data_IF_677650847148
#
_entry.id   IF_677650847148
#
_cell.length_a   1.000
_cell.length_b   1.000
_cell.length_c   1.000
_cell.angle_alpha   90.00
_cell.angle_beta   90.00
_cell.angle_gamma   90.00
#
_symmetry.space_group_name_H-M   'P 1'
#
loop_
_entity.id
_entity.type
_entity.pdbx_description
1 polymer ?
#
# COMPACT_ATOMS: atom_id res chain seq x y z
N UNK A 1 -0.10 5.10 -10.36
CA UNK A 1 -0.25 5.05 -8.95
C UNK A 1 -0.34 3.93 -8.50
N UNK A 2 0.51 4.05 -7.41
CA UNK A 2 1.40 3.43 -5.88
C UNK A 2 -0.06 2.68 -5.57
N UNK A 3 0.31 1.22 -5.21
CA UNK A 3 -0.74 0.51 -4.20
C UNK A 3 -0.28 -0.70 -3.64
N UNK A 4 -0.81 -0.71 -2.36
CA UNK A 4 -0.40 -2.32 -1.27
C UNK A 4 -1.35 -2.30 -0.49
N UNK A 5 -1.28 -4.14 -0.84
CA UNK A 5 -2.20 -4.54 -0.13
C UNK A 5 -2.11 -4.67 1.81
N UNK A 6 -3.25 -4.33 2.40
CA UNK A 6 -3.56 -3.77 3.54
C UNK A 6 -2.61 -4.56 4.73
N UNK A 7 -2.73 -6.28 4.17
CA UNK A 7 -2.13 -7.42 4.42
C UNK A 7 -0.64 -7.12 4.69
N UNK A 8 0.02 -6.67 3.68
CA UNK A 8 1.51 -6.45 3.71
C UNK A 8 2.30 -5.23 4.65
N UNK A 9 1.28 -4.50 5.37
CA UNK A 9 1.81 -3.54 6.20
C UNK A 9 1.90 -4.14 7.83
N UNK A 10 1.04 -5.11 7.75
CA UNK A 10 1.71 -5.96 9.27
C UNK A 10 2.55 -6.55 8.81
N UNK A 11 2.94 -7.14 7.70
CA UNK A 11 4.40 -7.94 7.85
C UNK A 11 5.73 -6.97 7.63
N UNK A 12 5.55 -5.93 7.18
CA UNK A 12 6.34 -4.64 6.83
C UNK A 12 6.64 -3.97 8.46
N UNK A 13 5.49 -3.47 9.15
CA UNK A 13 5.79 -2.82 10.27
C UNK A 13 6.64 -4.18 11.67
N UNK A 14 6.06 -5.59 11.30
CA UNK A 14 6.83 -6.60 11.94
C UNK A 14 8.37 -6.48 12.08
N UNK A 15 8.87 -6.03 10.76
CA UNK A 15 10.45 -5.96 10.56
C UNK A 15 10.83 -4.96 11.25
N UNK A 16 10.04 -3.72 10.76
CA UNK A 16 10.46 -2.52 11.16
C UNK A 16 10.58 -2.16 12.88
N UNK A 17 9.87 -2.78 13.53
CA UNK A 17 10.15 -2.88 14.75
C UNK A 17 10.92 -3.89 15.18
N UNK A 18 11.15 -5.29 14.65
CA UNK A 18 11.81 -5.90 15.10
C UNK A 18 13.68 -5.24 14.75
N UNK A 19 13.83 -4.41 14.09
CA UNK A 19 15.12 -3.77 13.72
C UNK A 19 15.20 -2.32 14.43
N UNK A 20 14.80 -1.66 15.35
CA UNK A 20 14.46 -0.18 16.14
C UNK A 20 15.92 0.61 15.73
N UNK A 21 16.98 0.18 15.63
CA UNK A 21 18.13 0.89 15.53
C UNK A 21 18.43 0.70 13.91
N UNK A 22 17.75 0.48 13.13
CA UNK A 22 17.67 0.59 11.70
C UNK A 22 16.73 1.78 11.05
N UNK A 23 15.99 1.26 12.30
CA UNK A 23 14.35 2.27 11.04
C UNK A 23 13.79 3.53 12.28
N UNK A 24 14.27 3.29 13.48
CA UNK A 24 13.97 4.23 14.32
C UNK A 24 13.93 5.69 13.89
N UNK A 25 12.90 7.11 14.02
CA UNK A 25 13.20 8.04 13.65
C UNK A 25 13.35 8.59 12.29
N UNK A 26 12.94 6.94 11.31
CA UNK A 26 12.81 7.62 9.86
C UNK A 26 11.47 7.42 9.02
N UNK A 27 11.18 8.24 8.10
CA UNK A 27 9.97 8.31 7.08
C UNK A 27 10.24 7.50 6.03
N UNK A 28 9.45 6.63 5.64
CA UNK A 28 9.49 6.01 4.74
C UNK A 28 8.22 5.82 3.55
N UNK A 29 8.43 5.75 2.12
CA UNK A 29 7.03 5.54 1.33
C UNK A 29 6.90 4.07 1.10
N UNK A 30 6.05 3.69 1.81
CA UNK A 30 5.26 2.10 0.75
C UNK A 30 4.69 1.65 0.25
N UNK A 31 4.95 0.67 -1.22
CA UNK A 31 4.03 0.33 -2.36
C UNK A 31 4.54 -1.06 -2.29
N UNK A 32 3.80 -1.98 -2.91
CA UNK A 32 3.94 -3.06 -3.29
C UNK A 32 3.93 -2.97 -4.93
N UNK A 33 3.06 -2.16 -5.57
CA UNK A 33 3.07 -2.35 -7.16
C UNK A 33 3.06 -0.85 -7.36
N UNK A 34 3.56 -0.82 -9.14
CA UNK A 34 2.74 1.07 -9.25
C UNK A 34 1.98 0.82 -10.74
N UNK A 35 0.81 1.00 -10.52
CA UNK A 35 -0.55 0.57 -11.85
C UNK A 35 -0.51 1.51 -12.33
N UNK A 36 -0.76 1.64 -13.84
CA UNK A 36 -1.86 2.52 -14.13
C UNK A 36 -3.59 2.10 -14.42
N UNK A 37 -4.29 3.22 -14.73
CA UNK A 37 -5.78 2.97 -14.78
C UNK A 37 -5.71 1.81 -15.90
N UNK A 38 -5.36 1.78 -17.03
CA UNK A 38 -5.43 0.95 -18.08
C UNK A 38 -4.93 -0.51 -17.63
N UNK A 39 -4.09 -0.74 -17.09
CA UNK A 39 -3.45 -1.80 -15.98
C UNK A 39 -4.54 -1.99 -15.18
N UNK A 40 -5.18 -1.45 -14.20
CA UNK A 40 -6.36 -1.61 -13.37
C UNK A 40 -7.61 -2.61 -14.21
N UNK A 41 -7.85 -1.70 -15.36
CA UNK A 41 -8.74 -2.04 -16.26
C UNK A 41 -8.46 -3.26 -16.67
N UNK A 42 -7.48 -4.01 -17.20
CA UNK A 42 -7.00 -5.22 -17.67
C UNK A 42 -7.12 -6.17 -16.65
N UNK A 43 -6.67 -6.25 -15.30
CA UNK A 43 -5.84 -6.56 -14.56
C UNK A 43 -7.83 -7.12 -13.21
N UNK A 44 -8.85 -6.15 -13.62
CA UNK A 44 -9.67 -6.31 -12.88
C UNK A 44 -10.89 -7.21 -13.79
N UNK A 45 -10.57 -6.78 -14.66
CA UNK A 45 -11.38 -7.46 -15.75
C UNK A 45 -11.08 -9.20 -16.30
N UNK A 46 -9.58 -9.37 -16.10
CA UNK A 46 -8.89 -10.63 -15.88
C UNK A 46 -9.83 -11.48 -14.93
N UNK A 47 -9.24 -10.86 -13.54
CA UNK A 47 -10.02 -11.42 -12.42
C UNK A 47 -11.45 -11.27 -12.46
N UNK A 48 -12.69 -10.79 -13.04
CA UNK A 48 -13.59 -10.47 -12.89
C UNK A 48 -14.21 -11.66 -13.59
N UNK A 49 -13.41 -12.05 -14.72
CA UNK A 49 -14.31 -12.40 -16.09
C UNK A 49 -15.06 -11.54 -16.97
N UNK A 50 -14.92 -10.62 -16.52
CA UNK A 50 -16.15 -9.69 -17.66
C UNK A 50 -15.44 -8.28 -17.51
N UNK A 51 -15.38 -7.46 -18.98
CA UNK A 51 -14.86 -6.41 -18.97
C UNK A 51 -15.24 -5.53 -17.89
N UNK A 52 -14.35 -4.52 -17.18
CA UNK A 52 -14.57 -3.37 -16.41
C UNK A 52 -13.73 -2.36 -16.38
N UNK A 53 -14.13 -1.01 -17.57
CA UNK A 53 -13.68 0.33 -18.05
C UNK A 53 -12.95 0.78 -16.64
N UNK A 54 -11.78 1.38 -17.27
CA UNK A 54 -11.35 2.02 -16.24
C UNK A 54 -11.91 3.70 -17.17
N UNK A 55 -12.40 4.39 -15.98
CA UNK A 55 -12.76 5.89 -16.21
C UNK A 55 -12.05 6.57 -15.32
N UNK A 56 -11.91 8.05 -15.43
CA UNK A 56 -11.70 9.39 -14.32
C UNK A 56 -13.00 9.35 -14.16
N UNK A 57 -12.89 10.22 -12.64
CA UNK A 57 -14.06 10.88 -12.48
C UNK A 57 -14.07 12.36 -12.91
N UNK A 58 -15.85 12.51 -13.49
CA UNK A 58 -15.97 13.79 -13.97
C UNK A 58 -15.89 14.59 -13.16
N UNK A 59 -15.93 16.12 -13.73
CA UNK A 59 -15.70 17.43 -13.08
C UNK A 59 -16.89 17.36 -11.95
N UNK A 60 -18.19 17.09 -12.70
CA UNK A 60 -18.82 17.23 -11.59
C UNK A 60 -18.95 16.39 -10.42
N UNK A 61 -18.42 15.33 -10.31
CA UNK A 61 -18.16 14.30 -9.43
C UNK A 61 -16.74 15.00 -8.43
N UNK A 62 -15.85 15.58 -9.24
CA UNK A 62 -15.06 16.22 -8.35
C UNK A 62 -15.42 17.39 -7.35
N UNK A 63 -16.11 18.27 -8.35
CA UNK A 63 -17.12 19.23 -8.33
C UNK A 63 -17.75 19.06 -6.73
N UNK A 64 -18.49 17.78 -6.70
CA UNK A 64 -19.08 18.08 -5.50
C UNK A 64 -18.32 17.26 -4.60
N UNK A 65 -17.25 17.09 -4.16
CA UNK A 65 -16.41 16.43 -3.45
C UNK A 65 -15.20 16.91 -3.43
N UNK A 66 -14.97 18.02 -2.41
CA UNK A 66 -13.24 18.95 -2.22
C UNK A 66 -11.89 17.85 -2.20
N UNK A 67 -12.59 16.98 -1.56
CA UNK A 67 -11.85 15.89 -0.84
C UNK A 67 -11.01 15.01 -2.13
N UNK A 68 -12.13 14.48 -2.91
CA UNK A 68 -11.74 13.86 -4.23
C UNK A 68 -10.61 14.21 -5.05
N UNK A 69 -11.62 15.56 -5.28
CA UNK A 69 -10.34 16.75 -6.50
C UNK A 69 -9.56 16.81 -5.62
N UNK A 70 -8.80 17.16 -4.30
CA UNK A 70 -7.45 17.23 -3.88
C UNK A 70 -6.80 16.50 -4.16
N UNK A 71 -7.17 14.83 -3.67
CA UNK A 71 -6.51 13.52 -3.63
C UNK A 71 -6.22 13.11 -5.08
N UNK A 72 -7.26 13.36 -6.23
CA UNK A 72 -7.26 12.92 -7.48
C UNK A 72 -5.89 14.10 -8.03
N UNK A 73 -5.89 15.56 -7.99
CA UNK A 73 -4.75 16.41 -8.15
C UNK A 73 -3.66 15.94 -7.47
N UNK A 74 -3.00 15.06 -6.33
CA UNK A 74 -2.02 14.86 -5.57
C UNK A 74 -1.43 13.76 -6.42
N UNK A 75 -2.42 12.43 -7.08
CA UNK A 75 -1.98 11.76 -7.45
C UNK A 75 -1.81 12.16 -9.10
N UNK A 76 -2.27 12.99 -9.08
CA UNK A 76 -1.63 13.45 -10.97
C UNK A 76 -0.21 14.45 -10.87
N UNK A 77 -0.06 14.96 -9.91
CA UNK A 77 1.03 15.65 -9.62
C UNK A 77 2.43 14.84 -9.52
N UNK A 78 2.27 13.22 -9.48
CA UNK A 78 3.22 12.59 -8.98
C UNK A 78 2.68 11.85 -7.38
N UNK A 79 1.72 12.09 -6.74
CA UNK A 79 1.47 11.01 -5.65
C UNK A 79 3.06 11.21 -4.40
N UNK A 80 3.04 9.84 -3.90
CA UNK A 80 4.51 9.40 -2.95
C UNK A 80 5.59 9.59 -3.74
N UNK A 81 6.07 9.58 -5.23
CA UNK A 81 6.85 10.28 -5.98
C UNK A 81 7.74 11.74 -5.82
N UNK A 82 6.39 12.47 -5.71
CA UNK A 82 6.60 13.73 -5.35
C UNK A 82 8.23 14.25 -3.86
N UNK A 83 8.52 13.27 -2.96
CA UNK A 83 9.32 13.02 -1.67
C UNK A 83 10.24 12.85 -2.28
N UNK A 84 11.78 12.52 -2.44
CA UNK A 84 13.42 12.80 -2.32
C UNK A 84 13.59 11.43 -1.90
N UNK A 85 12.84 10.65 -1.02
CA UNK A 85 12.96 9.79 0.14
C UNK A 85 12.30 8.21 -0.79
N UNK A 86 11.72 8.22 -1.84
CA UNK A 86 11.22 7.04 -2.60
C UNK A 86 12.71 5.80 -3.53
N UNK A 87 13.50 5.43 -2.64
CA UNK A 87 14.86 4.36 -3.05
C UNK A 87 13.49 3.66 -3.38
N UNK A 88 13.48 2.88 -4.35
CA UNK A 88 12.22 1.67 -4.82
C UNK A 88 13.29 0.28 -4.43
N UNK A 89 12.20 0.04 -3.27
CA UNK A 89 13.39 -1.83 -2.81
C UNK A 89 13.39 -2.47 -3.61
N UNK A 90 14.51 -2.52 -4.41
CA UNK A 90 14.12 -3.47 -5.79
C UNK A 90 14.66 -4.59 -5.17
N UNK A 91 14.82 -5.01 -4.05
CA UNK A 91 15.34 -6.27 -3.15
C UNK A 91 14.27 -6.73 -2.74
N UNK A 92 13.40 -6.81 -1.99
CA UNK A 92 12.44 -7.68 -1.31
C UNK A 92 11.75 -8.66 -2.21
N UNK A 93 11.76 -9.02 -3.73
CA UNK A 93 11.33 -9.77 -4.23
C UNK A 93 12.34 -11.45 -4.17
N UNK A 94 13.16 -11.46 -3.18
CA UNK A 94 13.98 -12.99 -3.37
C UNK A 94 14.25 -13.55 -1.90
N UNK A 95 14.07 -12.97 -0.89
CA UNK A 95 13.47 -13.50 0.52
C UNK A 95 12.33 -13.65 1.52
N UNK A 96 11.23 -14.04 0.56
CA UNK A 96 10.30 -14.64 1.46
C UNK A 96 9.53 -15.62 0.75
N UNK A 97 10.58 -16.92 1.48
CA UNK A 97 10.08 -18.28 1.21
C UNK A 97 9.42 -18.11 2.46
N UNK A 98 8.08 -18.84 3.06
CA UNK A 98 6.95 -18.92 3.57
C UNK A 98 8.16 -19.84 4.76
N UNK A 99 8.55 -19.80 6.38
CA UNK A 99 8.57 -20.79 7.00
C UNK A 99 7.21 -21.03 7.17
N UNK A 100 7.54 -22.97 7.02
CA UNK A 100 6.49 -23.78 7.37
C UNK A 100 5.54 -23.60 9.00
N UNK A 101 6.50 -22.86 9.88
CA UNK A 101 6.06 -22.56 11.27
C UNK A 101 4.90 -21.63 11.28
N UNK A 102 3.82 -22.33 11.12
CA UNK A 102 2.67 -21.70 11.20
C UNK A 102 2.79 -20.62 12.34
N UNK A 103 2.56 -19.26 11.90
CA UNK A 103 2.39 -18.34 13.13
C UNK A 103 1.21 -18.62 14.30
N UNK A 104 2.09 -18.43 15.62
CA UNK A 104 1.11 -18.50 16.82
C UNK A 104 1.18 -17.51 17.03
N UNK A 105 -0.09 -16.87 17.34
CA UNK A 105 -0.38 -15.67 18.20
C UNK A 105 0.25 -15.54 19.62
N UNK A 106 1.19 -14.85 20.18
CA UNK A 106 1.26 -14.78 21.46
C UNK A 106 0.16 -14.73 22.14
N UNK A 107 -0.01 -15.39 23.00
CA UNK A 107 -1.24 -14.98 24.35
C UNK A 107 -1.39 -13.59 24.85
N UNK A 108 -2.55 -13.07 25.12
CA UNK A 108 -2.20 -11.94 25.59
C UNK A 108 -2.87 -12.16 27.34
N UNK A 109 -2.40 -11.82 28.64
CA UNK A 109 -2.50 -12.06 29.71
C UNK A 109 -3.46 -10.95 29.90
N UNK A 110 -4.67 -11.91 31.18
CA UNK A 110 -5.74 -11.03 31.14
C UNK A 110 -5.51 -9.46 32.04
N UNK A 111 -6.28 -8.31 31.67
CA UNK A 111 -6.40 -7.14 32.42
C UNK A 111 -6.56 -7.26 33.50
N UNK A 112 -5.62 -6.76 34.82
CA UNK A 112 -6.29 -6.66 35.77
C UNK A 112 -6.26 -5.77 36.00
N UNK A 113 -7.91 -5.28 35.83
CA UNK A 113 -9.04 -4.20 36.03
C UNK A 113 -8.32 -3.51 37.44
N UNK A 114 -8.25 -1.69 37.54
CA UNK A 114 -8.80 -1.28 38.92
C UNK A 114 -9.89 -0.26 38.78
#
# INVERSE_FOLDING_TARGET
MQVLAVEDIGHLVAAVFAAPARFAGKTFEIASDSVTGRQLELLFSAAAGRPIPYSRFSDEVLAASPFLHKLTGWWTTGGWRGTPTSTPCASCTRSCTPSPAGWQAPAVPPSSGR
#
